data_IF_896969308730
#
_entry.id   IF_896969308730
#
_cell.length_a   1.000
_cell.length_b   1.000
_cell.length_c   1.000
_cell.angle_alpha   90.00
_cell.angle_beta   90.00
_cell.angle_gamma   90.00
#
_symmetry.space_group_name_H-M   'P 1'
#
loop_
_entity.id
_entity.type
_entity.pdbx_description
1 polymer ?
#
# COMPACT_ATOMS: atom_id res chain seq x y z
N UNK A 1 13.68 -0.45 -38.61
CA UNK A 1 13.33 -1.55 -38.18
C UNK A 1 13.11 -1.11 -36.43
N UNK A 2 13.67 -0.27 -35.69
CA UNK A 2 13.49 -0.12 -33.87
C UNK A 2 12.64 0.44 -33.85
N UNK A 3 12.25 1.23 -34.64
CA UNK A 3 10.86 2.41 -34.14
C UNK A 3 9.10 1.24 -34.09
N UNK A 4 8.94 0.55 -34.78
CA UNK A 4 8.00 -0.44 -34.19
C UNK A 4 7.92 -0.64 -33.30
N UNK A 5 9.78 -1.73 -32.66
CA UNK A 5 9.48 -1.90 -31.20
C UNK A 5 9.56 -1.29 -30.30
N UNK A 6 9.92 -0.05 -30.36
CA UNK A 6 9.61 1.40 -29.07
C UNK A 6 7.93 1.47 -29.41
N UNK A 7 7.23 1.93 -30.30
CA UNK A 7 5.97 1.78 -30.18
C UNK A 7 5.16 1.26 -29.53
N UNK A 8 5.17 -0.73 -29.66
CA UNK A 8 4.55 -1.69 -29.18
C UNK A 8 5.12 -1.56 -27.04
N UNK A 9 6.22 -1.00 -26.74
CA UNK A 9 6.79 -0.98 -25.77
C UNK A 9 6.33 0.42 -25.21
N UNK A 10 5.87 1.76 -25.58
CA UNK A 10 5.24 2.83 -25.44
C UNK A 10 3.12 2.74 -24.90
N UNK A 11 2.76 1.68 -25.89
CA UNK A 11 1.40 1.54 -25.94
C UNK A 11 1.45 0.60 -24.50
N UNK A 12 2.39 -0.71 -24.17
CA UNK A 12 2.20 -1.44 -23.22
C UNK A 12 2.95 -0.36 -21.93
N UNK A 13 3.32 0.28 -21.33
CA UNK A 13 3.87 1.41 -20.88
C UNK A 13 2.61 1.99 -20.05
N UNK A 14 1.22 2.89 -21.50
CA UNK A 14 0.62 3.07 -21.18
C UNK A 14 -0.74 2.81 -20.73
N UNK A 15 -1.22 1.16 -21.31
CA UNK A 15 -1.93 0.56 -20.48
C UNK A 15 -1.67 0.08 -19.08
N UNK A 16 -0.61 -0.50 -19.19
CA UNK A 16 0.27 -0.80 -17.53
C UNK A 16 -0.34 0.52 -16.25
N UNK A 17 -0.06 1.52 -16.80
CA UNK A 17 -0.28 2.92 -16.29
C UNK A 17 -1.59 3.24 -15.80
N UNK A 18 -2.74 3.38 -17.00
CA UNK A 18 -4.02 3.07 -16.70
C UNK A 18 -4.76 1.94 -16.12
N UNK A 19 -4.28 0.99 -15.89
CA UNK A 19 -4.66 0.09 -15.34
C UNK A 19 -3.77 -0.04 -13.96
N UNK A 20 -3.11 0.46 -13.90
CA UNK A 20 -2.81 0.92 -11.88
C UNK A 20 -3.36 2.10 -11.40
N UNK A 21 -3.76 2.85 -12.24
CA UNK A 21 -4.92 4.29 -11.58
C UNK A 21 -6.41 3.23 -11.33
N UNK A 22 -6.76 2.11 -11.89
CA UNK A 22 -7.79 1.65 -11.36
C UNK A 22 -7.39 0.40 -10.56
N UNK A 23 -6.33 -0.01 -10.45
CA UNK A 23 -6.18 -0.17 -9.00
C UNK A 23 -5.75 -0.08 -8.31
N UNK A 24 -5.20 1.39 -8.26
CA UNK A 24 -4.89 1.62 -6.66
C UNK A 24 -5.91 2.68 -6.13
N UNK A 25 -6.59 3.34 -6.94
CA UNK A 25 -7.77 4.10 -7.18
C UNK A 25 -9.24 3.39 -6.53
N UNK A 26 -9.83 2.30 -7.11
CA UNK A 26 -11.30 1.35 -7.30
C UNK A 26 -10.74 0.69 -6.02
N UNK A 27 -9.61 -0.30 -5.66
CA UNK A 27 -9.21 -1.24 -4.54
C UNK A 27 -10.20 -0.02 -3.16
N UNK A 28 -9.57 0.44 -3.63
CA UNK A 28 -9.09 1.26 -1.75
C UNK A 28 -11.13 1.99 -1.51
N UNK A 29 -11.23 2.13 -2.25
CA UNK A 29 -12.88 2.90 -2.44
C UNK A 29 -14.04 2.49 -2.49
N UNK A 30 -13.21 0.72 -3.11
CA UNK A 30 -14.23 -0.21 -2.93
C UNK A 30 -14.45 -0.76 -1.23
N UNK A 31 -13.18 -0.84 -0.44
CA UNK A 31 -13.00 -1.26 0.27
C UNK A 31 -13.91 -0.09 1.43
N UNK A 32 -13.62 0.73 1.02
CA UNK A 32 -14.07 2.00 1.83
C UNK A 32 -15.63 1.86 2.05
N UNK A 33 -16.32 1.68 0.83
CA UNK A 33 -18.17 1.41 0.61
C UNK A 33 -18.18 0.32 1.80
N UNK A 34 -17.49 -0.46 1.63
CA UNK A 34 -18.05 -1.78 1.67
C UNK A 34 -18.02 -1.66 3.22
N UNK A 35 -17.03 -0.93 3.87
CA UNK A 35 -16.70 -0.80 5.46
C UNK A 35 -18.06 0.18 6.15
N UNK A 36 -18.31 1.31 5.28
CA UNK A 36 -18.70 1.98 5.64
C UNK A 36 -20.70 1.34 5.69
N UNK A 37 -20.99 0.11 5.04
CA UNK A 37 -22.11 -0.38 4.77
C UNK A 37 -21.97 -1.35 5.73
N UNK A 38 -21.16 -1.83 6.01
CA UNK A 38 -20.59 -2.77 7.19
C UNK A 38 -21.02 -1.92 8.96
N UNK A 39 -20.19 -0.99 9.00
CA UNK A 39 -20.51 -0.05 10.08
C UNK A 39 -21.96 0.46 10.52
N UNK A 40 -22.63 0.87 9.26
CA UNK A 40 -24.14 1.08 8.96
C UNK A 40 -25.04 -0.30 9.50
N UNK A 41 -24.59 -1.49 9.85
CA UNK A 41 -25.51 -2.46 9.83
C UNK A 41 -26.15 -3.19 9.14
N UNK A 42 -26.04 -2.62 7.64
CA UNK A 42 -26.54 -3.09 6.66
C UNK A 42 -25.99 -4.72 6.04
N UNK A 43 -24.68 -4.42 6.56
CA UNK A 43 -24.34 -5.98 6.08
C UNK A 43 -23.48 -6.85 7.71
N UNK A 44 -24.66 -7.14 8.57
CA UNK A 44 -24.62 -7.41 9.88
C UNK A 44 -24.02 -8.91 10.08
N UNK A 45 -24.22 -9.68 9.03
CA UNK A 45 -23.81 -11.03 8.73
C UNK A 45 -23.12 -11.24 7.68
N UNK A 46 -21.36 -11.48 8.16
CA UNK A 46 -20.25 -11.84 7.09
C UNK A 46 -20.58 -12.83 7.13
N UNK A 47 -20.94 -13.46 5.58
CA UNK A 47 -21.13 -15.12 5.14
C UNK A 47 -19.90 -15.83 5.41
N UNK A 48 -20.26 -16.64 5.20
CA UNK A 48 -18.83 -18.02 5.68
C UNK A 48 -17.98 -17.73 4.51
N UNK A 49 -18.30 -17.48 3.14
CA UNK A 49 -17.33 -17.51 2.25
C UNK A 49 -16.81 -16.40 2.18
N UNK A 50 -16.95 -15.09 2.97
CA UNK A 50 -16.01 -13.80 2.84
C UNK A 50 -15.03 -13.79 4.56
N UNK A 51 -15.76 -14.98 5.44
CA UNK A 51 -14.93 -15.18 6.13
C UNK A 51 -13.40 -15.75 5.43
N UNK A 52 -13.51 -16.89 4.73
CA UNK A 52 -11.96 -17.49 4.50
C UNK A 52 -11.30 -16.91 3.67
N UNK A 53 -12.05 -15.18 2.86
CA UNK A 53 -11.14 -14.58 1.80
C UNK A 53 -10.97 -13.33 3.34
N UNK A 54 -11.24 -12.89 3.78
CA UNK A 54 -11.11 -11.86 5.19
C UNK A 54 -9.55 -12.49 6.09
N UNK A 55 -9.89 -14.07 6.06
CA UNK A 55 -8.37 -14.72 6.43
C UNK A 55 -7.36 -14.66 5.34
N UNK A 56 -7.28 -14.74 3.84
CA UNK A 56 -6.27 -14.65 3.41
C UNK A 56 -6.07 -13.04 3.11
N UNK A 57 -6.88 -12.30 3.52
CA UNK A 57 -7.01 -10.86 2.85
C UNK A 57 -5.68 -10.10 4.64
N UNK A 58 -5.83 -10.79 5.45
CA UNK A 58 -5.12 -10.83 6.60
C UNK A 58 -3.54 -11.36 6.50
N UNK A 59 -3.40 -11.84 5.88
CA UNK A 59 -2.21 -12.47 5.54
C UNK A 59 -1.56 -11.90 4.52
N UNK A 60 -1.90 -10.72 3.62
CA UNK A 60 -1.82 -9.80 2.48
C UNK A 60 -1.46 -8.50 3.07
N UNK A 61 -1.81 -8.25 4.52
CA UNK A 61 -1.91 -6.78 4.95
C UNK A 61 -0.72 -6.15 5.17
N UNK A 62 0.36 -6.85 5.40
CA UNK A 62 1.71 -6.61 6.05
C UNK A 62 2.65 -6.25 5.00
N UNK A 63 2.46 -6.94 3.78
CA UNK A 63 3.27 -6.78 2.46
C UNK A 63 2.27 -5.59 1.89
N UNK A 64 1.29 -5.73 1.82
CA UNK A 64 0.62 -3.99 1.15
C UNK A 64 1.20 -2.81 1.86
N UNK A 65 1.14 -3.17 3.30
CA UNK A 65 1.43 -1.87 3.86
C UNK A 65 3.09 -1.49 3.56
N UNK A 66 3.47 -2.93 3.74
CA UNK A 66 5.25 -2.26 3.54
C UNK A 66 5.57 -1.82 2.31
N UNK A 67 4.75 -2.38 1.12
CA UNK A 67 4.97 -1.91 -0.84
C UNK A 67 4.31 -0.33 -0.47
N UNK A 68 3.25 -0.06 0.22
CA UNK A 68 2.89 1.27 0.59
C UNK A 68 4.11 2.23 0.74
N UNK A 69 4.67 1.94 2.35
CA UNK A 69 5.61 2.70 2.66
C UNK A 69 6.98 2.51 1.59
N UNK A 70 7.35 1.77 0.96
CA UNK A 70 8.02 1.62 -0.42
C UNK A 70 8.18 2.57 -1.26
N UNK A 71 6.66 2.67 -1.83
CA UNK A 71 6.30 3.77 -2.63
C UNK A 71 6.35 4.94 -2.33
N UNK A 72 5.85 5.49 -1.12
CA UNK A 72 5.76 6.86 -0.59
C UNK A 72 7.72 6.87 -0.34
N UNK A 73 8.59 6.30 0.24
CA UNK A 73 9.71 6.41 0.37
C UNK A 73 10.34 6.49 -1.19
N UNK A 74 9.84 5.72 -2.24
CA UNK A 74 10.98 6.31 -3.61
C UNK A 74 10.04 7.47 -4.07
N UNK A 75 8.86 8.11 -3.52
CA UNK A 75 7.73 9.48 -4.11
C UNK A 75 8.95 10.54 -3.22
N UNK A 76 8.91 10.60 -2.26
CA UNK A 76 9.93 11.43 -1.69
C UNK A 76 11.55 11.53 -2.00
N UNK A 77 11.50 10.15 -2.59
CA UNK A 77 13.76 10.20 -2.78
C UNK A 77 13.12 10.95 -4.17
N UNK A 78 12.38 11.12 -4.81
CA UNK A 78 12.20 11.35 -6.27
C UNK A 78 12.08 13.16 -6.02
N UNK A 79 11.11 13.18 -5.51
CA UNK A 79 10.71 14.59 -5.39
C UNK A 79 12.25 15.46 -4.69
N UNK A 80 13.02 14.94 -3.45
CA UNK A 80 14.14 15.44 -3.06
C UNK A 80 15.34 15.43 -4.01
N UNK A 81 15.41 14.49 -4.85
CA UNK A 81 16.20 14.47 -6.06
C UNK A 81 16.01 15.42 -7.10
N UNK A 82 14.44 15.60 -7.33
CA UNK A 82 13.92 16.80 -8.14
C UNK A 82 14.19 18.90 -7.65
N UNK A 83 14.51 18.48 -6.38
CA UNK A 83 14.95 19.72 -5.27
C UNK A 83 16.34 20.38 -6.05
N UNK A 84 16.98 19.01 -5.84
CA UNK A 84 18.42 19.31 -6.57
C UNK A 84 18.56 19.34 -7.63
N UNK A 85 18.28 18.93 -8.86
CA UNK A 85 18.48 19.35 -9.99
C UNK A 85 17.73 20.79 -10.73
N UNK A 86 17.20 20.71 -9.87
CA UNK A 86 16.27 22.21 -10.29
C UNK A 86 17.38 23.39 -10.40
N UNK A 87 17.36 24.18 -11.53
CA UNK A 87 18.26 25.20 -11.60
C UNK A 87 18.32 26.46 -10.50
N UNK A 88 19.29 26.45 -10.53
CA UNK A 88 19.53 27.42 -9.10
C UNK A 88 20.34 28.57 -10.04
N UNK A 89 19.45 29.56 -10.44
CA UNK A 89 20.64 30.72 -10.73
C UNK A 89 20.92 31.01 -11.91
N UNK A 90 20.76 29.91 -12.80
CA UNK A 90 21.52 29.92 -14.35
C UNK A 90 20.59 30.50 -15.56
N UNK A 91 20.17 31.80 -15.47
CA UNK A 91 19.60 32.74 -16.61
C UNK A 91 18.60 31.71 -17.52
N UNK A 92 18.16 30.89 -16.64
CA UNK A 92 17.60 30.25 -17.71
C UNK A 92 16.03 30.57 -18.73
N UNK A 93 16.24 30.92 -19.82
CA UNK A 93 14.82 31.11 -20.86
C UNK A 93 13.42 30.35 -20.72
N UNK A 94 12.87 30.06 -20.14
CA UNK A 94 12.18 29.10 -19.31
C UNK A 94 11.20 29.21 -18.99
N UNK A 95 9.46 29.44 -18.68
CA UNK A 95 8.75 29.26 -17.85
C UNK A 95 8.71 29.06 -16.36
N UNK A 96 8.65 29.70 -15.51
CA UNK A 96 8.47 29.18 -13.96
C UNK A 96 8.53 27.58 -13.80
N UNK A 97 9.64 27.06 -13.77
CA UNK A 97 9.14 25.58 -13.25
C UNK A 97 8.79 25.61 -11.65
N UNK A 98 7.96 26.45 -11.27
CA UNK A 98 7.63 26.62 -9.76
C UNK A 98 5.82 25.86 -9.55
N UNK A 99 5.32 26.32 -10.49
CA UNK A 99 3.71 26.01 -10.19
C UNK A 99 3.58 24.71 -10.33
N UNK A 100 4.40 23.55 -11.38
CA UNK A 100 3.86 21.94 -11.12
C UNK A 100 4.57 21.51 -9.94
N UNK A 101 5.61 22.26 -9.62
CA UNK A 101 6.68 21.49 -8.63
C UNK A 101 5.88 21.59 -7.06
N UNK A 102 5.15 22.68 -6.70
CA UNK A 102 4.28 22.95 -5.40
C UNK A 102 2.74 21.74 -5.31
N UNK A 103 2.17 21.73 -6.11
CA UNK A 103 1.43 20.27 -6.39
C UNK A 103 2.02 19.27 -6.19
N UNK A 104 2.89 18.65 -6.51
CA UNK A 104 3.70 17.31 -6.11
C UNK A 104 4.37 17.05 -4.71
N UNK A 105 4.38 18.10 -3.89
CA UNK A 105 4.40 18.74 -2.54
C UNK A 105 3.26 17.90 -1.81
N UNK A 106 1.76 18.72 -1.92
CA UNK A 106 0.49 19.03 -1.74
C UNK A 106 -0.02 17.25 -1.68
N UNK A 107 0.18 16.89 -3.06
CA UNK A 107 0.20 15.46 -2.85
C UNK A 107 0.73 14.01 -2.22
N UNK A 108 2.37 14.54 -1.93
CA UNK A 108 2.91 13.28 -1.41
C UNK A 108 2.60 13.61 0.28
N UNK A 109 2.66 14.90 0.56
CA UNK A 109 1.90 15.34 2.13
C UNK A 109 0.59 14.57 2.43
N UNK A 110 -0.44 14.72 1.43
CA UNK A 110 -1.94 14.01 1.77
C UNK A 110 -1.81 12.24 1.77
N UNK A 111 -0.82 12.04 0.83
CA UNK A 111 -0.11 10.32 0.72
C UNK A 111 0.12 10.02 2.03
N UNK A 112 0.80 10.51 2.74
CA UNK A 112 1.66 10.62 4.00
C UNK A 112 0.90 10.22 4.75
N UNK A 113 -0.01 11.62 5.11
CA UNK A 113 -1.39 11.72 6.08
C UNK A 113 -1.88 10.33 5.84
N UNK A 114 -2.15 10.38 5.13
CA UNK A 114 -3.23 8.88 4.74
C UNK A 114 -2.68 7.49 5.30
N UNK A 115 -1.54 7.36 4.55
CA UNK A 115 -0.56 6.03 5.16
C UNK A 115 -0.55 6.13 6.87
N UNK A 116 0.19 7.00 7.41
CA UNK A 116 -0.11 7.48 9.04
C UNK A 116 -1.52 7.25 9.40
N UNK A 117 -2.79 7.37 9.04
CA UNK A 117 -3.88 6.92 9.26
C UNK A 117 -4.07 5.65 9.62
N UNK A 118 -3.57 4.68 8.29
CA UNK A 118 -3.69 3.44 7.98
C UNK A 118 -3.03 2.80 8.59
N UNK A 119 -1.58 3.32 9.29
CA UNK A 119 -0.72 2.31 10.28
C UNK A 119 -1.65 2.13 11.55
N UNK A 120 -2.00 3.65 11.87
CA UNK A 120 -2.44 3.91 13.27
C UNK A 120 -3.43 2.90 13.45
N UNK A 121 -4.65 2.64 12.47
CA UNK A 121 -5.58 1.41 12.29
C UNK A 121 -5.46 0.46 12.61
N UNK A 122 -4.59 0.15 11.71
CA UNK A 122 -3.19 -1.74 11.47
C UNK A 122 -3.18 -1.47 12.93
N UNK A 123 -2.57 -0.64 13.48
CA UNK A 123 -1.65 -1.21 15.12
C UNK A 123 -3.18 -0.86 16.16
N UNK A 124 -3.64 -0.33 15.88
CA UNK A 124 -5.01 -0.83 16.99
C UNK A 124 -5.97 -1.65 16.80
N UNK A 125 -6.04 -1.94 15.25
CA UNK A 125 -6.66 -3.20 15.18
C UNK A 125 -6.16 -4.73 15.57
N UNK A 126 -4.86 -4.51 14.69
CA UNK A 126 -4.01 -5.67 14.96
C UNK A 126 -3.15 -5.73 16.23
N UNK A 127 -2.50 -5.13 16.72
CA UNK A 127 -1.19 -4.64 17.82
C UNK A 127 -2.72 -4.54 19.10
N UNK A 128 -3.64 -3.91 19.50
CA UNK A 128 -4.23 -3.49 20.43
C UNK A 128 -5.29 -5.28 20.81
N UNK A 129 -5.24 -5.88 20.06
CA UNK A 129 -6.64 -7.34 20.16
C UNK A 129 -5.23 -8.33 20.55
N UNK A 130 -4.16 -8.19 20.10
CA UNK A 130 -3.02 -9.03 21.10
C UNK A 130 -2.79 -8.71 22.40
N UNK A 131 -2.67 -7.06 22.57
CA UNK A 131 -1.81 -6.74 23.63
C UNK A 131 -3.34 -7.13 24.85
N UNK A 132 -4.75 -6.98 24.34
CA UNK A 132 -5.58 -7.45 25.14
C UNK A 132 -6.21 -8.92 25.78
N UNK A 133 -5.14 -9.72 25.08
CA UNK A 133 -4.98 -11.11 25.62
C UNK A 133 -6.31 -11.93 25.56
N UNK A 134 -6.77 -12.00 24.32
CA UNK A 134 -8.06 -12.73 24.49
C UNK A 134 -7.55 -14.07 23.43
N UNK A 135 -6.81 -14.07 23.31
CA UNK A 135 -5.70 -15.55 22.16
C UNK A 135 -4.65 -15.98 22.95
N UNK A 136 -4.01 -17.16 23.87
CA UNK A 136 -3.05 -17.32 23.49
C UNK A 136 -2.34 -18.10 22.62
N UNK A 137 -1.15 -17.33 23.21
CA UNK A 137 0.15 -17.70 21.59
C UNK A 137 0.07 -19.52 21.37
N UNK A 138 -0.28 -20.04 20.30
CA UNK A 138 0.35 -20.92 19.57
C UNK A 138 2.29 -21.09 20.27
N UNK A 139 2.42 -21.97 21.11
CA UNK A 139 4.01 -21.68 21.53
C UNK A 139 4.60 -22.32 20.53
N UNK A 140 5.94 -21.55 19.97
CA UNK A 140 6.80 -21.98 18.53
C UNK A 140 6.78 -23.60 18.87
N UNK A 141 7.03 -23.83 17.66
CA UNK A 141 7.55 -25.27 17.24
C UNK A 141 8.73 -25.55 18.22
N UNK A 142 8.62 -26.59 19.62
CA UNK A 142 9.96 -27.03 19.74
C UNK A 142 10.36 -28.11 18.93
N UNK A 143 11.09 -28.09 18.56
CA UNK A 143 12.25 -29.67 18.39
C UNK A 143 12.72 -30.15 19.23
N UNK A 144 12.48 -31.74 19.60
CA UNK A 144 13.17 -32.95 20.36
C UNK A 144 12.48 -33.92 20.29
N UNK A 145 12.55 -34.69 19.21
CA UNK A 145 14.03 -35.83 19.84
C UNK A 145 13.81 -35.78 20.98
N UNK A 146 13.29 -37.62 21.06
CA UNK A 146 13.70 -38.78 21.76
C UNK A 146 12.47 -39.88 22.02
N UNK A 147 12.52 -40.73 21.57
CA UNK A 147 11.87 -42.50 21.89
C UNK A 147 11.71 -43.08 20.84
N UNK A 148 12.98 -43.85 20.16
CA UNK A 148 13.35 -44.84 20.10
C UNK A 148 11.97 -46.19 20.64
N UNK A 149 11.61 -46.48 20.45
CA UNK A 149 10.74 -47.84 21.59
C UNK A 149 10.49 -48.88 20.54
N UNK A 150 11.67 -49.63 20.43
CA UNK A 150 11.96 -51.01 20.33
C UNK A 150 11.15 -51.70 21.64
N UNK A 151 10.64 -52.34 21.57
CA UNK A 151 10.04 -53.58 22.59
C UNK A 151 9.12 -54.37 21.69
#
# INVERSE_FOLDING_TARGET
MQIRKVQGLLNGVVILSEASHIFCCVLPTLFSVMSILVGLGVAGAMPLWLSGIHDMIHVWEVPIIMTSAAVLLIGWSVHYLSRKMDCHDTGCHHPPCEPQKKSAVVILKIATLLFIGNITVFLIFHKGLHTLGLMPENPPSAATDSHDRGD
#
